data_IF_193543325150
#
_entry.id   IF_193543325150
#
_cell.length_a   1.000
_cell.length_b   1.000
_cell.length_c   1.000
_cell.angle_alpha   90.00
_cell.angle_beta   90.00
_cell.angle_gamma   90.00
#
_symmetry.space_group_name_H-M   'P 1'
#
loop_
_entity.id
_entity.type
_entity.pdbx_description
1 polymer ?
#
# COMPACT_ATOMS: atom_id res chain seq x y z
N UNK A 1 -19.10 -16.69 -2.71
CA UNK A 1 -17.70 -17.64 -2.43
C UNK A 1 -17.20 -17.39 -3.64
N UNK A 2 -15.94 -17.34 -4.04
CA UNK A 2 -14.91 -17.79 -4.77
C UNK A 2 -13.84 -18.93 -4.28
N UNK A 3 -13.09 -19.53 -5.10
CA UNK A 3 -12.06 -20.21 -3.76
C UNK A 3 -10.90 -19.87 -4.79
N UNK A 4 -9.86 -19.84 -4.21
CA UNK A 4 -8.82 -19.75 -4.89
C UNK A 4 -8.14 -21.12 -3.87
N UNK A 5 -6.79 -21.83 -4.70
CA UNK A 5 -6.24 -22.93 -4.86
C UNK A 5 -6.82 -23.76 -3.10
N UNK A 6 -8.11 -23.84 -3.10
CA UNK A 6 -9.09 -24.70 -2.45
C UNK A 6 -8.88 -23.85 -0.88
N UNK A 7 -8.96 -22.61 -0.85
CA UNK A 7 -9.50 -21.58 0.09
C UNK A 7 -10.47 -20.81 0.06
N UNK A 8 -11.42 -20.38 0.75
CA UNK A 8 -12.62 -19.59 0.19
C UNK A 8 -12.51 -18.43 0.04
N UNK A 9 -11.79 -17.81 -1.19
CA UNK A 9 -12.05 -16.39 -1.14
C UNK A 9 -13.19 -15.55 -0.28
N UNK A 10 -12.56 -15.40 1.02
CA UNK A 10 -13.08 -14.67 1.63
C UNK A 10 -13.44 -12.70 1.20
N UNK A 11 -14.01 -12.58 0.12
CA UNK A 11 -14.54 -11.83 -0.92
C UNK A 11 -14.87 -10.64 0.51
N UNK A 12 -15.73 -10.33 1.58
CA UNK A 12 -15.60 -9.60 2.43
C UNK A 12 -15.85 -10.42 4.17
N UNK A 13 -14.55 -9.68 4.77
CA UNK A 13 -14.88 -10.56 6.35
C UNK A 13 -15.62 -8.91 7.41
N UNK A 14 -17.16 -9.54 7.60
CA UNK A 14 -17.44 -8.90 8.17
C UNK A 14 -17.32 -8.85 9.55
N UNK A 15 -16.79 -7.49 10.70
CA UNK A 15 -16.30 -7.51 11.26
C UNK A 15 -14.59 -7.93 11.70
N UNK A 16 -14.05 -7.41 10.46
CA UNK A 16 -12.30 -8.13 9.79
C UNK A 16 -11.83 -7.76 11.25
N UNK A 17 -11.78 -6.73 12.09
CA UNK A 17 -11.23 -5.68 13.36
C UNK A 17 -11.54 -7.08 14.67
N UNK A 18 -12.37 -7.69 14.39
CA UNK A 18 -12.48 -8.75 15.34
C UNK A 18 -12.31 -9.98 14.96
N UNK A 19 -12.35 -10.10 13.48
CA UNK A 19 -11.43 -11.33 13.21
C UNK A 19 -9.69 -11.07 13.23
N UNK A 20 -9.13 -10.14 12.87
CA UNK A 20 -7.78 -9.98 13.43
C UNK A 20 -7.45 -9.90 14.83
N UNK A 21 -8.20 -9.42 15.81
CA UNK A 21 -8.16 -9.47 16.98
C UNK A 21 -8.11 -11.22 17.02
N UNK A 22 -9.16 -11.76 16.92
CA UNK A 22 -8.95 -13.46 17.16
C UNK A 22 -7.52 -13.88 16.36
N UNK A 23 -7.28 -13.44 15.23
CA UNK A 23 -6.56 -14.60 14.90
C UNK A 23 -4.81 -14.13 15.25
N UNK A 24 -5.07 -12.93 16.27
CA UNK A 24 -3.34 -12.43 16.86
C UNK A 24 -3.44 -12.80 18.11
N UNK A 25 -4.57 -13.42 18.63
CA UNK A 25 -4.47 -13.52 20.11
C UNK A 25 -3.76 -14.88 20.12
N UNK A 26 -2.77 -14.81 21.33
CA UNK A 26 -2.07 -16.30 21.55
C UNK A 26 -2.67 -17.51 21.51
N UNK A 27 -2.45 -18.78 21.60
CA UNK A 27 -3.61 -19.79 21.63
C UNK A 27 -2.62 -20.94 22.80
N UNK A 28 -4.06 -21.82 23.60
CA UNK A 28 -3.32 -21.95 24.49
C UNK A 28 -2.28 -23.06 24.10
N UNK A 29 -1.17 -23.38 24.42
CA UNK A 29 0.14 -23.82 24.27
C UNK A 29 1.11 -23.27 23.61
N UNK A 30 0.95 -22.07 23.21
CA UNK A 30 1.90 -21.30 22.83
C UNK A 30 2.52 -20.10 23.84
N UNK A 31 2.42 -20.58 24.99
CA UNK A 31 3.06 -20.28 26.37
C UNK A 31 4.11 -20.10 26.04
N UNK A 32 4.82 -18.91 25.85
CA UNK A 32 5.96 -17.93 25.61
C UNK A 32 6.54 -17.75 24.44
N UNK A 33 5.47 -17.45 23.56
CA UNK A 33 5.72 -17.04 22.38
C UNK A 33 5.46 -15.21 22.25
N UNK A 34 6.04 -14.55 22.14
CA UNK A 34 6.72 -13.28 22.33
C UNK A 34 6.99 -12.41 21.42
N UNK A 35 6.61 -12.91 20.13
CA UNK A 35 7.09 -12.32 19.20
C UNK A 35 5.70 -12.17 18.38
N UNK A 36 5.47 -10.67 17.52
CA UNK A 36 4.69 -10.25 17.11
C UNK A 36 3.96 -10.73 16.16
N UNK A 37 2.66 -10.82 16.06
CA UNK A 37 1.81 -11.22 14.85
C UNK A 37 2.00 -9.96 13.47
N UNK A 38 2.05 -10.72 12.61
CA UNK A 38 2.40 -9.94 11.58
C UNK A 38 1.14 -9.33 10.89
N UNK A 39 0.60 -8.55 10.32
CA UNK A 39 -0.57 -7.98 9.60
C UNK A 39 0.35 -7.07 8.47
N UNK A 40 -0.08 -7.22 7.31
CA UNK A 40 0.20 -6.58 5.85
C UNK A 40 -1.01 -5.84 4.95
N UNK A 41 -1.88 -4.78 5.34
CA UNK A 41 -2.95 -3.68 5.01
C UNK A 41 -2.52 -3.17 3.65
N UNK A 42 -2.84 -3.26 2.59
CA UNK A 42 -2.58 -2.67 1.37
C UNK A 42 -4.06 -2.29 0.76
N UNK A 43 -4.03 -1.28 -0.18
CA UNK A 43 -4.57 -0.54 -0.68
C UNK A 43 -4.21 -0.20 -2.01
N UNK A 44 -5.27 0.59 -2.90
CA UNK A 44 -5.06 1.22 -4.07
C UNK A 44 -6.31 1.56 -5.18
N UNK A 45 -5.99 1.02 -6.40
CA UNK A 45 -6.96 1.16 -7.41
C UNK A 45 -8.39 0.82 -7.30
N UNK A 46 -8.97 0.60 -6.32
CA UNK A 46 -10.28 0.69 -5.98
C UNK A 46 -10.80 1.91 -5.50
N UNK A 47 -9.64 2.56 -4.61
CA UNK A 47 -10.67 3.82 -4.21
C UNK A 47 -10.38 5.15 -5.36
N UNK A 48 -10.89 4.81 -6.81
CA UNK A 48 -11.09 5.48 -8.02
C UNK A 48 -12.95 5.87 -8.49
N UNK A 49 -12.40 6.51 -9.42
CA UNK A 49 -13.77 7.26 -10.06
C UNK A 49 -14.36 5.97 -10.66
N UNK A 50 -13.61 5.08 -11.28
CA UNK A 50 -13.97 3.66 -11.95
C UNK A 50 -14.58 2.82 -10.77
N UNK A 51 -14.25 2.74 -9.94
CA UNK A 51 -14.37 2.09 -9.10
C UNK A 51 -15.67 2.49 -8.13
N UNK A 52 -15.83 3.52 -7.94
CA UNK A 52 -16.70 4.29 -7.27
C UNK A 52 -18.08 4.39 -8.04
N UNK A 53 -17.72 4.54 -9.39
CA UNK A 53 -18.82 5.24 -10.03
C UNK A 53 -20.24 5.15 -9.76
N UNK A 54 -21.02 4.43 -8.71
CA UNK A 54 -22.14 3.79 -8.44
C UNK A 54 -22.30 5.10 -6.80
N UNK A 55 -21.13 5.44 -6.69
CA UNK A 55 -21.31 6.35 -5.25
C UNK A 55 -21.14 7.87 -5.48
N UNK A 56 -20.73 7.92 -6.69
CA UNK A 56 -20.56 9.46 -7.44
C UNK A 56 -21.34 10.14 -8.25
N UNK A 57 -22.22 11.43 -7.45
CA UNK A 57 -23.38 11.62 -8.50
C UNK A 57 -22.34 12.50 -9.79
N UNK A 58 -23.34 12.00 -10.72
CA UNK A 58 -22.80 12.21 -12.29
C UNK A 58 -23.04 13.34 -12.33
N UNK A 59 -23.67 14.34 -11.50
CA UNK A 59 -24.11 16.04 -12.22
C UNK A 59 -22.82 17.40 -11.35
N UNK A 60 -22.23 16.29 -10.96
CA UNK A 60 -21.06 16.73 -10.07
C UNK A 60 -19.72 17.21 -10.76
N UNK A 61 -18.84 18.40 -10.94
CA UNK A 61 -17.59 18.39 -11.43
C UNK A 61 -16.74 17.30 -11.09
N UNK A 62 -15.97 17.27 -12.07
CA UNK A 62 -14.57 16.09 -11.63
C UNK A 62 -13.82 16.60 -10.99
N UNK A 63 -13.34 17.51 -10.79
CA UNK A 63 -12.64 18.61 -9.32
C UNK A 63 -13.21 17.55 -7.92
N UNK A 64 -14.26 18.28 -8.40
CA UNK A 64 -15.44 18.20 -6.81
C UNK A 64 -15.31 16.11 -6.53
N UNK A 65 -15.85 15.69 -7.49
CA UNK A 65 -15.23 14.23 -7.35
C UNK A 65 -14.42 13.53 -6.91
N UNK A 66 -13.37 14.28 -7.42
CA UNK A 66 -11.48 13.33 -6.92
C UNK A 66 -11.32 14.18 -5.68
N UNK A 67 -11.61 15.26 -5.12
CA UNK A 67 -11.68 16.12 -3.99
C UNK A 67 -12.54 15.19 -2.70
N UNK A 68 -13.32 14.58 -3.24
CA UNK A 68 -14.39 13.66 -2.05
C UNK A 68 -13.59 12.19 -1.94
N UNK A 69 -13.28 11.53 -3.15
CA UNK A 69 -12.29 10.22 -3.31
C UNK A 69 -11.48 10.27 -2.51
N UNK A 70 -10.52 11.56 -2.22
CA UNK A 70 -9.29 11.89 -1.65
C UNK A 70 -9.56 12.03 0.33
N UNK A 71 -10.93 12.83 -0.13
CA UNK A 71 -11.34 12.94 1.89
C UNK A 71 -11.91 11.81 2.05
N UNK A 72 -12.23 11.24 1.24
CA UNK A 72 -13.18 9.39 1.93
C UNK A 72 -11.95 8.58 2.33
N UNK A 73 -11.10 8.65 1.35
CA UNK A 73 -9.66 8.06 1.92
C UNK A 73 -9.18 8.13 2.94
N UNK A 74 -8.59 9.38 3.22
CA UNK A 74 -8.25 10.21 3.89
C UNK A 74 -8.57 9.67 5.51
N UNK A 75 -10.20 9.45 5.38
CA UNK A 75 -11.15 9.43 6.65
C UNK A 75 -11.00 7.76 6.48
N UNK A 76 -11.20 7.00 6.19
CA UNK A 76 -10.97 5.77 6.13
C UNK A 76 -9.20 5.22 6.50
N UNK A 77 -8.04 6.03 6.39
CA UNK A 77 -7.14 5.61 7.25
C UNK A 77 -6.80 6.43 8.38
N UNK A 78 -7.39 7.26 8.80
CA UNK A 78 -7.69 7.74 10.09
C UNK A 78 -9.19 7.15 10.82
N UNK A 79 -9.31 6.29 9.93
CA UNK A 79 -10.65 5.28 11.26
C UNK A 79 -10.08 3.73 11.41
N UNK A 80 -8.97 3.79 9.88
CA UNK A 80 -8.39 2.10 10.64
C UNK A 80 -6.94 2.14 11.20
N UNK A 81 -6.40 2.92 11.58
CA UNK A 81 -5.07 2.90 12.34
C UNK A 81 -5.58 2.77 13.99
N UNK A 82 -6.41 4.04 14.27
CA UNK A 82 -7.10 3.63 15.81
C UNK A 82 -7.67 2.24 15.84
N UNK A 83 -8.43 1.95 14.73
CA UNK A 83 -9.24 0.79 14.77
C UNK A 83 -8.32 -0.16 15.24
N UNK A 84 -7.23 -0.65 14.84
CA UNK A 84 -5.95 -1.53 14.67
C UNK A 84 -5.00 -1.69 15.98
N UNK A 85 -5.00 -0.12 16.49
CA UNK A 85 -4.36 0.34 17.94
C UNK A 85 -5.03 -0.76 18.81
N UNK A 86 -5.59 -1.15 19.36
CA UNK A 86 -5.73 -2.69 20.52
C UNK A 86 -5.27 -3.60 19.96
N UNK A 87 -4.60 -3.89 19.02
CA UNK A 87 -4.33 -5.73 18.79
C UNK A 87 -3.33 -5.55 19.16
N UNK A 88 -3.24 -6.39 20.56
CA UNK A 88 -1.63 -6.93 21.09
C UNK A 88 -0.94 -7.53 20.41
N UNK A 89 0.43 -7.67 21.05
CA UNK A 89 1.65 -8.14 20.21
C UNK A 89 1.24 -8.40 18.29
N UNK A 90 1.57 -7.28 17.97
CA UNK A 90 0.84 -7.25 16.43
C UNK A 90 1.38 -6.21 15.68
N UNK A 91 2.45 -6.11 14.50
CA UNK A 91 3.23 -5.13 14.10
C UNK A 91 2.55 -5.52 12.57
N UNK A 92 1.99 -3.61 12.25
CA UNK A 92 0.64 -4.20 11.33
C UNK A 92 1.56 -3.02 10.35
N UNK A 93 2.10 -4.03 8.89
CA UNK A 93 3.00 -3.37 7.79
C UNK A 93 1.48 -2.33 6.69
N UNK A 94 1.70 -1.49 6.07
CA UNK A 94 1.13 -0.71 5.27
C UNK A 94 2.18 -0.59 4.16
N UNK A 95 1.60 -1.76 2.97
CA UNK A 95 2.30 -2.01 1.94
C UNK A 95 2.31 -0.71 0.91
N UNK A 96 2.82 0.33 0.79
CA UNK A 96 2.68 1.75 -0.36
C UNK A 96 1.88 0.79 -1.74
N UNK A 97 1.09 1.84 -1.75
CA UNK A 97 0.49 1.55 -3.18
C UNK A 97 1.10 1.19 -4.52
N UNK A 98 1.33 0.30 -5.21
CA UNK A 98 1.99 0.48 -6.27
C UNK A 98 1.54 0.94 -7.57
N UNK A 99 2.73 1.73 -8.39
CA UNK A 99 2.13 2.54 -9.41
C UNK A 99 2.13 1.51 -10.74
N UNK A 100 0.86 1.83 -11.82
CA UNK A 100 0.62 1.53 -12.83
C UNK A 100 1.44 2.53 -13.74
N UNK A 101 1.53 1.75 -14.47
CA UNK A 101 2.63 1.89 -15.96
C UNK A 101 1.64 2.05 -17.02
N UNK A 102 1.50 3.19 -17.85
CA UNK A 102 0.61 3.65 -18.75
C UNK A 102 1.75 2.69 -20.43
N UNK A 103 0.99 2.29 -21.43
CA UNK A 103 1.80 1.38 -22.31
C UNK A 103 2.67 0.17 -21.85
N UNK A 104 2.57 -0.22 -20.60
CA UNK A 104 3.85 -1.39 -20.11
C UNK A 104 4.53 -2.20 -21.13
N UNK A 105 3.23 -2.36 -21.99
CA UNK A 105 3.66 -3.02 -23.08
C UNK A 105 5.01 -2.73 -24.07
N UNK A 106 5.60 -1.58 -24.27
CA UNK A 106 6.44 -0.77 -24.34
C UNK A 106 7.53 -1.05 -23.87
N UNK A 107 7.37 -1.10 -22.39
CA UNK A 107 8.49 -1.16 -21.55
C UNK A 107 9.27 -2.35 -21.28
N UNK A 108 10.33 -3.11 -21.95
CA UNK A 108 10.77 -4.10 -21.89
C UNK A 108 11.57 -4.19 -21.07
N UNK A 109 12.62 -2.90 -20.15
CA UNK A 109 13.38 -2.47 -19.33
C UNK A 109 13.00 -2.02 -17.89
N UNK A 110 13.55 -2.07 -16.71
CA UNK A 110 13.85 -1.33 -15.98
C UNK A 110 14.25 0.44 -16.21
N UNK A 111 13.40 1.23 -15.71
CA UNK A 111 13.61 2.73 -15.54
C UNK A 111 15.29 2.71 -15.22
N UNK A 112 16.43 3.08 -15.69
CA UNK A 112 17.66 3.74 -14.95
C UNK A 112 17.99 5.09 -15.51
N UNK A 113 18.09 5.58 -14.54
CA UNK A 113 18.51 6.06 -12.94
C UNK A 113 16.80 6.15 -12.25
N UNK A 114 16.73 5.93 -11.40
CA UNK A 114 15.27 6.42 -10.28
C UNK A 114 14.99 7.58 -10.77
N UNK A 115 15.80 8.59 -11.06
CA UNK A 115 15.47 10.23 -11.33
C UNK A 115 14.95 10.48 -12.84
N UNK A 116 14.97 9.32 -14.04
CA UNK A 116 14.83 8.83 -15.20
C UNK A 116 13.38 8.44 -15.46
N UNK A 117 13.34 7.65 -14.28
CA UNK A 117 11.71 6.95 -13.70
C UNK A 117 10.80 8.14 -13.23
N UNK A 118 11.00 8.56 -12.47
CA UNK A 118 10.63 10.36 -11.85
C UNK A 118 10.51 11.36 -13.18
N UNK A 119 11.18 10.55 -14.42
CA UNK A 119 11.42 11.61 -15.38
C UNK A 119 10.40 11.68 -16.63
N UNK A 120 10.03 10.34 -16.45
CA UNK A 120 8.79 9.69 -17.66
C UNK A 120 7.71 10.05 -16.88
N UNK A 121 7.70 9.86 -15.52
CA UNK A 121 6.78 10.44 -14.40
C UNK A 121 7.40 11.90 -13.53
N UNK A 122 8.15 12.57 -14.48
CA UNK A 122 9.08 13.73 -13.73
C UNK A 122 7.67 15.28 -13.69
N UNK A 123 6.21 14.84 -14.67
CA UNK A 123 5.75 15.63 -14.92
C UNK A 123 4.66 15.25 -13.00
N UNK A 124 5.15 14.41 -12.13
CA UNK A 124 4.63 14.07 -10.84
C UNK A 124 5.71 14.94 -9.82
N UNK A 125 6.71 15.65 -10.24
CA UNK A 125 6.86 16.23 -9.22
C UNK A 125 6.05 17.74 -8.87
N UNK A 126 4.99 17.63 -7.50
CA UNK A 126 4.70 18.46 -7.19
C UNK A 126 6.07 19.64 -6.60
N UNK A 127 6.78 20.26 -7.35
CA UNK A 127 7.47 21.78 -6.52
C UNK A 127 6.58 22.92 -6.45
N UNK A 128 5.01 22.72 -6.22
CA UNK A 128 4.12 23.43 -6.39
C UNK A 128 4.24 24.45 -7.97
N UNK A 129 4.71 24.27 -8.62
CA UNK A 129 4.79 25.34 -9.83
C UNK A 129 4.17 24.61 -10.98
N UNK A 130 3.73 22.98 -11.35
CA UNK A 130 3.11 22.50 -11.87
C UNK A 130 1.84 21.78 -11.58
N UNK A 131 0.45 22.23 -12.02
CA UNK A 131 -0.24 21.17 -11.37
C UNK A 131 -0.87 20.41 -11.92
N UNK A 132 -2.19 19.77 -10.88
CA UNK A 132 -1.99 18.64 -11.54
C UNK A 132 -3.25 18.97 -12.66
N UNK A 133 -3.75 19.64 -12.82
CA UNK A 133 -4.83 20.45 -13.73
C UNK A 133 -3.84 20.29 -15.50
N UNK A 134 -2.41 20.96 -15.35
CA UNK A 134 -1.55 21.24 -16.09
C UNK A 134 -1.18 19.80 -17.22
N UNK A 135 -1.52 18.99 -15.98
CA UNK A 135 -0.59 17.43 -16.18
C UNK A 135 -1.60 16.62 -17.16
N UNK A 136 -2.82 16.75 -16.79
CA UNK A 136 -3.56 16.03 -17.82
C UNK A 136 -4.27 16.78 -18.69
N UNK A 137 -3.89 18.10 -19.22
CA UNK A 137 -3.87 18.70 -20.91
C UNK A 137 -2.82 17.77 -21.27
N UNK A 138 -1.66 16.87 -21.44
CA UNK A 138 -1.53 16.59 -22.17
C UNK A 138 -2.12 15.06 -22.44
N UNK A 139 -1.86 15.27 -23.62
CA UNK A 139 -2.64 14.29 -24.48
C UNK A 139 -2.47 12.47 -24.55
N UNK A 140 -1.22 12.05 -23.51
CA UNK A 140 -0.46 11.14 -23.83
C UNK A 140 -0.80 10.29 -22.40
N UNK A 141 -1.78 11.38 -21.32
CA UNK A 141 -2.23 10.94 -19.78
C UNK A 141 -3.82 11.28 -19.93
N UNK A 142 -4.32 11.74 -21.18
CA UNK A 142 -5.45 11.33 -21.13
C UNK A 142 -6.17 9.98 -21.53
N UNK A 143 -5.25 8.71 -21.23
CA UNK A 143 -5.73 7.55 -21.24
C UNK A 143 -6.89 7.68 -20.53
N UNK A 144 -7.45 6.54 -20.81
CA UNK A 144 -8.88 6.49 -19.73
C UNK A 144 -8.37 5.49 -18.91
N UNK A 145 -7.54 4.57 -18.71
CA UNK A 145 -7.26 3.83 -17.74
C UNK A 145 -6.51 4.24 -16.56
N UNK A 146 -5.77 5.44 -16.97
CA UNK A 146 -5.22 6.07 -16.24
C UNK A 146 -5.86 7.36 -15.13
N UNK A 147 -6.86 8.00 -16.04
CA UNK A 147 -7.97 9.33 -15.59
C UNK A 147 -9.12 8.42 -14.90
N UNK A 148 -9.58 7.28 -15.23
CA UNK A 148 -10.79 6.65 -14.88
C UNK A 148 -10.08 6.11 -13.46
N UNK A 149 -9.01 5.25 -12.98
CA UNK A 149 -8.50 4.29 -12.13
C UNK A 149 -7.85 5.61 -10.89
N UNK A 150 -7.80 6.46 -11.65
CA UNK A 150 -7.34 7.71 -10.64
C UNK A 150 -5.32 7.23 -10.09
N UNK A 151 -5.01 7.09 -11.04
CA UNK A 151 -3.64 6.12 -10.67
C UNK A 151 -2.78 7.27 -10.34
N UNK A 152 -3.21 8.53 -10.86
CA UNK A 152 -2.22 9.97 -10.06
C UNK A 152 -2.16 10.00 -8.69
N UNK A 153 -3.29 9.46 -8.32
CA UNK A 153 -3.72 9.87 -6.98
C UNK A 153 -3.10 8.68 -5.66
N UNK A 154 -2.15 7.64 -6.47
CA UNK A 154 -1.83 6.67 -5.84
C UNK A 154 -0.22 7.27 -4.74
N UNK A 155 0.03 8.28 -5.63
CA UNK A 155 1.70 8.68 -4.64
C UNK A 155 0.77 9.28 -3.62
N UNK A 156 0.16 10.49 -3.78
CA UNK A 156 -0.65 11.15 -2.46
C UNK A 156 -1.20 10.20 -1.48
N UNK A 157 -1.93 9.32 -2.27
CA UNK A 157 -2.52 8.43 -0.95
C UNK A 157 -1.09 8.03 -0.06
N UNK A 158 -0.62 7.48 -0.56
CA UNK A 158 0.88 7.02 0.01
C UNK A 158 1.41 8.31 1.42
N UNK A 159 1.53 8.96 0.73
CA UNK A 159 1.57 10.12 1.95
C UNK A 159 0.59 10.20 2.79
N UNK A 160 -0.64 10.03 2.33
CA UNK A 160 -1.55 10.45 4.04
C UNK A 160 -1.71 8.65 4.83
N UNK A 161 -1.38 7.43 4.43
CA UNK A 161 -0.61 6.40 5.02
C UNK A 161 0.67 6.90 5.63
N UNK A 162 1.91 7.05 5.07
CA UNK A 162 3.20 7.77 5.74
C UNK A 162 2.71 8.50 7.10
N UNK A 163 2.02 9.66 6.64
CA UNK A 163 1.97 10.91 7.74
C UNK A 163 1.45 10.40 8.81
N UNK A 164 0.07 9.59 8.85
CA UNK A 164 -0.85 9.18 9.56
C UNK A 164 -0.36 8.01 10.81
N UNK A 165 0.60 7.31 9.59
CA UNK A 165 1.48 6.10 10.69
C UNK A 165 2.22 6.61 11.20
N UNK A 166 3.16 8.12 10.57
CA UNK A 166 4.41 8.54 11.82
C UNK A 166 3.71 9.21 12.71
N UNK A 167 2.33 9.67 12.73
CA UNK A 167 1.81 10.86 13.61
C UNK A 167 1.29 9.72 15.12
N UNK A 168 0.72 8.72 14.52
CA UNK A 168 0.16 7.45 15.39
C UNK A 168 1.29 7.33 16.28
N UNK A 169 2.64 6.33 15.72
CA UNK A 169 3.65 6.49 16.12
C UNK A 169 4.48 6.92 17.21
N UNK A 170 4.66 8.33 16.34
CA UNK A 170 4.59 9.26 17.60
C UNK A 170 4.02 9.43 18.47
N UNK A 171 2.97 9.54 18.72
CA UNK A 171 1.49 9.68 20.16
C UNK A 171 2.25 8.36 20.68
N UNK A 172 2.05 6.94 19.98
CA UNK A 172 2.68 5.96 20.99
C UNK A 172 3.99 5.94 21.66
N UNK A 173 4.86 6.29 20.84
CA UNK A 173 6.53 6.78 21.57
C UNK A 173 6.29 7.73 22.97
N UNK A 174 5.49 8.78 22.64
CA UNK A 174 5.27 9.26 23.33
C UNK A 174 4.56 8.86 24.63
N UNK A 175 3.60 8.09 24.79
CA UNK A 175 2.86 7.26 25.53
C UNK A 175 3.83 6.42 26.04
N UNK A 176 4.61 5.48 26.16
CA UNK A 176 5.32 4.95 26.51
C UNK A 176 6.19 5.63 27.00
N UNK A 177 7.00 6.71 26.51
CA UNK A 177 7.76 7.26 27.91
C UNK A 177 7.16 7.62 28.97
N UNK A 178 5.67 8.27 29.10
CA UNK A 178 5.03 8.56 29.97
C UNK A 178 5.01 7.44 31.18
N UNK A 179 4.26 6.56 30.53
CA UNK A 179 3.95 5.54 31.53
C UNK A 179 5.31 4.37 32.35
N UNK A 180 5.99 4.43 31.54
CA UNK A 180 7.00 3.55 32.53
C UNK A 180 7.14 2.50 31.02
N UNK A 181 8.09 1.24 31.30
CA UNK A 181 8.21 0.06 30.18
C UNK A 181 7.23 -0.82 30.89
N UNK A 182 5.74 -0.88 30.91
CA UNK A 182 4.92 -1.48 30.80
C UNK A 182 4.59 -1.89 29.61
N UNK A 183 3.98 -3.23 29.50
CA UNK A 183 3.40 -3.49 28.07
C UNK A 183 2.56 -2.85 27.23
N UNK A 184 4.22 -3.04 25.88
CA UNK A 184 3.51 -2.14 24.86
C UNK A 184 2.36 -1.85 24.09
N UNK A 185 1.66 -0.44 24.67
CA UNK A 185 0.36 -0.65 24.21
C UNK A 185 -0.17 -0.22 22.73
N UNK A 186 -0.63 -1.16 22.05
CA UNK A 186 -1.48 -1.39 20.93
C UNK A 186 0.00 -1.93 19.70
N UNK A 187 -0.63 -1.74 18.50
CA UNK A 187 -0.12 -2.41 17.20
C UNK A 187 0.74 -1.37 16.73
N UNK A 188 1.82 -1.68 16.69
CA UNK A 188 3.36 -1.03 16.00
C UNK A 188 2.53 -0.77 14.63
N UNK A 189 2.82 0.35 13.71
CA UNK A 189 2.67 0.26 12.23
C UNK A 189 3.93 0.93 12.12
N UNK A 190 4.04 0.31 10.47
CA UNK A 190 5.14 0.64 9.88
C UNK A 190 4.80 0.65 8.65
N UNK A 191 5.15 1.56 7.59
CA UNK A 191 5.02 2.20 6.32
C UNK A 191 6.51 1.48 5.51
N UNK A 192 5.94 0.68 4.93
CA UNK A 192 6.82 0.07 3.86
C UNK A 192 7.26 0.58 2.38
N UNK A 193 8.13 1.81 2.06
CA UNK A 193 7.81 2.59 1.04
C UNK A 193 8.59 1.78 -0.28
N UNK A 194 7.49 1.08 -1.07
CA UNK A 194 8.13 0.18 -2.50
C UNK A 194 7.64 1.22 -3.61
N UNK A 195 7.27 2.24 -3.38
CA UNK A 195 7.09 3.22 -4.69
C UNK A 195 8.10 3.45 -5.40
N UNK A 196 9.14 4.19 -5.12
CA UNK A 196 9.98 4.03 -6.15
C UNK A 196 11.15 3.28 -6.33
N UNK A 197 10.87 1.95 -5.97
CA UNK A 197 11.49 1.21 -6.50
C UNK A 197 10.34 0.31 -7.57
N UNK A 198 9.17 0.39 -7.08
CA UNK A 198 8.37 -0.62 -7.88
C UNK A 198 7.56 0.85 -9.09
N UNK A 199 7.86 2.17 -9.42
CA UNK A 199 7.72 3.08 -10.14
C UNK A 199 9.07 2.83 -11.38
N UNK A 200 10.57 1.90 -11.08
CA UNK A 200 11.49 1.39 -11.49
C UNK A 200 11.04 0.87 -12.50
N UNK A 201 9.74 0.00 -12.53
CA UNK A 201 9.23 -1.52 -12.76
C UNK A 201 8.39 -1.48 -13.82
N UNK A 202 8.19 -0.71 -14.80
CA UNK A 202 7.13 -0.77 -16.18
C UNK A 202 7.39 -1.88 -16.83
N UNK A 203 8.40 -2.52 -16.51
CA UNK A 203 8.73 -3.90 -17.42
C UNK A 203 7.67 -5.37 -16.21
N UNK A 204 7.95 -4.91 -15.58
CA UNK A 204 7.06 -6.09 -14.92
C UNK A 204 5.77 -6.45 -15.03
N UNK A 205 4.98 -5.82 -15.62
CA UNK A 205 3.69 -5.80 -15.73
C UNK A 205 3.31 -6.86 -15.82
N UNK A 206 1.99 -7.65 -16.32
CA UNK A 206 1.46 -8.42 -16.64
C UNK A 206 1.12 -8.04 -17.97
N UNK A 207 1.10 -9.30 -19.26
CA UNK A 207 0.71 -8.98 -20.52
C UNK A 207 -0.68 -9.56 -20.81
N UNK A 208 -1.40 -9.41 -19.89
CA UNK A 208 -3.13 -9.83 -19.72
C UNK A 208 -3.51 -9.10 -20.51
N UNK A 209 -4.78 -9.30 -21.28
CA UNK A 209 -5.55 -8.17 -21.72
C UNK A 209 -6.64 -8.34 -21.29
N UNK A 210 -7.03 -7.21 -20.58
CA UNK A 210 -8.20 -6.75 -20.20
C UNK A 210 -9.49 -7.10 -20.47
N UNK A 211 -10.57 -7.45 -19.88
CA UNK A 211 -11.81 -7.51 -21.09
C UNK A 211 -11.98 -6.63 -21.92
N UNK A 212 -11.97 -5.15 -21.80
CA UNK A 212 -11.66 -4.37 -22.86
C UNK A 212 -10.59 -4.47 -24.00
N UNK A 213 -10.07 -5.25 -24.05
CA UNK A 213 -8.54 -5.48 -25.13
C UNK A 213 -7.09 -4.66 -24.84
N UNK A 214 -7.37 -4.18 -23.61
CA UNK A 214 -6.18 -3.35 -23.14
C UNK A 214 -5.40 -3.82 -22.53
N UNK A 215 -4.21 -4.26 -22.25
CA UNK A 215 -2.71 -4.83 -21.62
C UNK A 215 -2.94 -4.43 -20.65
N UNK A 216 -3.13 -4.95 -18.92
CA UNK A 216 -2.57 -4.98 -17.75
C UNK A 216 -1.16 -4.49 -17.01
N UNK A 217 -1.53 -2.69 -16.72
CA UNK A 217 -0.60 -2.13 -16.40
C UNK A 217 -0.40 -1.86 -15.44
N UNK A 218 -1.54 -2.34 -14.25
CA UNK A 218 -1.52 -2.19 -12.84
C UNK A 218 -0.87 -3.63 -12.56
N UNK A 219 -1.49 -4.60 -12.65
CA UNK A 219 -1.21 -6.26 -11.46
C UNK A 219 0.46 -6.22 -12.87
N UNK A 220 1.24 -6.87 -11.55
CA UNK A 220 2.47 -7.35 -11.68
C UNK A 220 2.48 -8.94 -12.28
N UNK A 221 3.54 -9.02 -13.23
CA UNK A 221 3.63 -10.28 -13.30
C UNK A 221 4.41 -10.97 -11.87
N UNK A 222 4.14 -12.39 -11.66
CA UNK A 222 4.84 -12.92 -11.34
C UNK A 222 6.00 -13.81 -11.52
N UNK A 223 7.43 -14.20 -10.71
CA UNK A 223 7.44 -13.40 -9.59
C UNK A 223 8.44 -12.18 -9.37
N UNK A 224 8.09 -11.35 -10.26
CA UNK A 224 9.40 -9.96 -9.99
C UNK A 224 9.39 -9.79 -9.35
N UNK A 225 8.49 -8.19 -8.98
CA UNK A 225 8.49 -7.32 -7.77
C UNK A 225 8.16 -7.84 -6.89
N UNK A 226 6.65 -8.70 -6.32
CA UNK A 226 6.71 -10.06 -5.65
C UNK A 226 7.62 -10.12 -4.86
N UNK A 227 8.42 -10.51 -4.95
CA UNK A 227 9.88 -11.61 -4.59
C UNK A 227 10.97 -9.95 -3.97
N UNK A 228 11.25 -8.81 -4.55
CA UNK A 228 11.46 -7.93 -4.43
C UNK A 228 10.81 -7.56 -2.71
N UNK A 229 9.64 -7.26 -2.80
CA UNK A 229 8.88 -7.18 -1.41
C UNK A 229 8.81 -7.93 -0.58
N UNK A 230 8.27 -9.22 -0.82
CA UNK A 230 9.24 -10.00 0.38
C UNK A 230 10.42 -10.35 0.49
N UNK A 231 11.43 -10.22 0.08
CA UNK A 231 12.97 -10.15 0.38
C UNK A 231 13.16 -8.85 1.27
N UNK A 232 12.49 -7.51 1.25
CA UNK A 232 12.56 -6.67 1.87
C UNK A 232 12.22 -6.39 3.23
N UNK A 233 10.67 -7.19 3.46
CA UNK A 233 10.04 -7.78 4.39
C UNK A 233 10.66 -8.68 5.57
N UNK A 234 11.48 -9.89 4.72
CA UNK A 234 12.42 -10.86 5.57
C UNK A 234 13.70 -9.56 6.07
N UNK A 235 13.97 -8.55 5.25
CA UNK A 235 14.88 -8.19 5.79
C UNK A 235 14.94 -7.35 6.81
N UNK A 236 13.75 -6.60 7.10
CA UNK A 236 13.08 -5.88 7.87
C UNK A 236 13.03 -6.79 9.14
N UNK A 237 12.24 -7.76 9.39
CA UNK A 237 11.91 -8.84 10.40
C UNK A 237 13.08 -9.24 10.78
N UNK A 238 14.25 -10.08 10.12
CA UNK A 238 15.76 -10.27 10.48
C UNK A 238 16.62 -9.53 11.36
N UNK A 239 16.58 -8.03 10.76
CA UNK A 239 17.08 -6.83 11.55
C UNK A 239 16.48 -6.77 12.91
N UNK A 240 15.35 -6.89 12.71
CA UNK A 240 14.22 -5.95 14.14
C UNK A 240 14.00 -7.39 15.08
N UNK A 241 14.51 -9.06 14.63
CA UNK A 241 14.31 -9.79 15.70
C UNK A 241 15.25 -10.17 15.82
N UNK A 242 16.76 -9.63 15.59
CA UNK A 242 17.92 -10.09 16.13
C UNK A 242 18.73 -11.10 14.95
N UNK A 243 17.42 -11.80 14.11
CA UNK A 243 18.45 -13.22 13.44
C UNK A 243 19.56 -13.28 12.84
N UNK A 244 19.77 -11.67 12.38
CA UNK A 244 21.04 -11.46 11.56
C UNK A 244 22.83 -11.87 13.23
N UNK A 245 22.03 -11.73 13.93
CA UNK A 245 23.24 -11.56 14.96
C UNK A 245 23.77 -13.25 16.04
N UNK A 246 22.75 -14.01 15.71
CA UNK A 246 22.84 -15.65 15.93
C UNK A 246 23.14 -16.26 14.91
N UNK A 247 25.15 -16.77 15.38
CA UNK A 247 25.63 -17.95 14.63
C UNK A 247 25.82 -17.61 13.21
N UNK A 248 27.06 -17.44 12.57
CA UNK A 248 27.63 -17.55 12.21
C UNK A 248 28.38 -18.89 13.07
N UNK A 249 28.32 -19.92 13.62
CA UNK A 249 29.18 -21.18 14.23
C UNK A 249 29.60 -21.54 12.81
N UNK A 250 30.75 -21.47 12.61
CA UNK A 250 32.23 -22.51 11.12
C UNK A 250 32.08 -23.34 12.08
N UNK A 251 31.42 -24.23 11.10
CA UNK A 251 32.00 -25.85 11.22
C UNK A 251 32.64 -25.73 10.21
#
# INVERSE_FOLDING_TARGET
>A
MGYVHGWPKLTNVEDWVGFLDEMTMPREGEEGVNEDSLVIVSSGAHWSRAALHDYIPKTLPMKIIRARIEHAYAEMVHTIIPALAPLRQTTVFFRSIAPGHSRCTQLTKPFLPARGARGLHSSWQFDGRVTLEDWFSQKENQEPDVAEWDWDSFGIRNLVWRDEIARYEEDRAGELWREGEGETRGAKWIYLDFWNMDLQRGDAHTLTVSQRGRSDCLHYAMPYVHNQWTDILWHYLALNSGLEHGHVVAS
#
